data_IF_460782503654
#
_entry.id   IF_460782503654
#
_cell.length_a   1.000
_cell.length_b   1.000
_cell.length_c   1.000
_cell.angle_alpha   90.00
_cell.angle_beta   90.00
_cell.angle_gamma   90.00
#
_symmetry.space_group_name_H-M   'P 1'
#
loop_
_entity.id
_entity.type
_entity.pdbx_description
1 polymer ?
#
# COMPACT_ATOMS: atom_id res chain seq x y z
N UNK A 1 3.97 13.62 3.26
CA UNK A 1 4.98 13.00 4.35
C UNK A 1 4.57 11.96 4.76
N UNK A 2 3.00 11.26 4.47
CA UNK A 2 2.73 9.90 4.94
C UNK A 2 4.31 8.82 4.35
N UNK A 3 4.43 8.92 3.41
CA UNK A 3 5.49 8.41 2.93
C UNK A 3 6.42 7.82 3.44
N UNK A 4 7.49 8.94 4.75
CA UNK A 4 8.17 9.23 5.61
C UNK A 4 7.61 8.50 6.83
N UNK A 5 6.77 8.96 7.10
CA UNK A 5 6.13 8.37 8.40
C UNK A 5 6.21 7.23 8.59
N UNK A 6 5.43 6.39 7.12
CA UNK A 6 5.45 4.70 6.95
C UNK A 6 6.41 4.27 6.83
N UNK A 7 7.81 4.96 6.03
CA UNK A 7 8.93 4.37 6.37
C UNK A 7 9.63 4.24 7.93
N UNK A 8 9.27 5.59 8.39
CA UNK A 8 9.97 5.38 9.83
C UNK A 8 9.32 4.28 10.76
N UNK A 9 7.80 3.96 10.37
CA UNK A 9 7.02 2.96 10.87
C UNK A 9 7.69 1.32 10.77
N UNK A 10 7.70 1.54 9.81
CA UNK A 10 8.53 -0.03 9.40
C UNK A 10 9.82 -0.25 9.52
N UNK A 11 10.72 0.99 9.67
CA UNK A 11 11.90 0.56 10.37
C UNK A 11 11.61 0.44 12.50
N UNK A 12 10.68 1.13 12.76
CA UNK A 12 10.21 0.88 13.72
C UNK A 12 10.04 -0.26 14.40
N UNK A 13 9.37 -1.02 13.50
CA UNK A 13 8.30 -2.39 13.46
C UNK A 13 9.85 -3.60 13.26
N UNK A 14 10.67 -2.91 12.36
CA UNK A 14 11.73 -3.95 12.81
C UNK A 14 12.80 -3.52 13.82
N UNK A 15 12.87 -2.99 14.36
CA UNK A 15 13.91 -2.00 15.34
C UNK A 15 12.86 -3.36 16.66
N UNK A 16 11.89 -3.68 16.83
CA UNK A 16 10.61 -4.15 17.40
C UNK A 16 11.08 -5.72 17.94
N UNK A 17 10.82 -6.43 16.29
CA UNK A 17 11.08 -7.79 16.33
C UNK A 17 12.84 -8.12 16.52
N UNK A 18 13.65 -7.10 16.47
CA UNK A 18 15.42 -7.15 16.59
C UNK A 18 15.68 -7.11 17.73
N UNK A 19 14.79 -6.33 18.86
CA UNK A 19 14.77 -6.82 19.77
C UNK A 19 15.11 -7.49 21.24
N UNK A 20 13.72 -8.74 20.00
CA UNK A 20 13.46 -9.45 21.00
C UNK A 20 14.10 -10.99 20.83
N UNK A 21 15.27 -11.13 19.66
CA UNK A 21 16.22 -11.78 18.95
C UNK A 21 17.87 -11.19 19.26
N UNK A 22 18.67 -11.59 20.02
CA UNK A 22 19.92 -10.87 19.82
C UNK A 22 20.24 -11.24 18.68
N UNK A 23 20.01 -9.79 18.24
CA UNK A 23 20.39 -9.26 16.52
C UNK A 23 22.34 -10.04 16.37
N UNK A 24 22.52 -11.10 15.23
CA UNK A 24 23.84 -11.66 15.28
C UNK A 24 24.50 -10.17 14.38
N UNK A 25 25.50 -10.31 14.82
CA UNK A 25 26.55 -9.41 14.37
C UNK A 25 26.73 -8.75 12.82
N UNK A 26 26.12 -10.03 12.17
CA UNK A 26 25.56 -9.98 10.51
C UNK A 26 24.39 -8.48 10.10
N UNK A 27 23.70 -8.44 11.18
CA UNK A 27 22.92 -7.15 11.04
C UNK A 27 23.54 -6.16 11.36
N UNK A 28 24.64 -5.87 12.60
CA UNK A 28 25.20 -4.72 12.35
C UNK A 28 26.33 -4.28 11.16
N UNK A 29 25.96 -5.32 10.67
CA UNK A 29 27.33 -5.06 9.05
C UNK A 29 26.70 -4.71 8.06
N UNK A 30 24.92 -5.44 7.67
CA UNK A 30 24.44 -4.61 7.19
C UNK A 30 23.60 -3.29 6.96
N UNK A 31 22.94 -3.03 8.77
CA UNK A 31 22.51 -2.18 8.84
C UNK A 31 21.18 -2.31 8.50
N UNK A 32 20.33 -1.51 9.49
CA UNK A 32 18.91 -1.57 9.77
C UNK A 32 18.26 -1.08 8.61
N UNK A 33 18.90 -0.33 7.70
CA UNK A 33 18.24 0.63 6.60
C UNK A 33 18.38 -0.56 5.27
N UNK A 34 19.42 -1.28 5.19
CA UNK A 34 19.49 -2.82 4.37
C UNK A 34 17.76 -3.36 4.13
N UNK A 35 17.97 -4.09 5.68
CA UNK A 35 17.20 -5.18 5.99
C UNK A 35 15.65 -4.23 5.69
N UNK A 36 15.29 -2.99 6.22
CA UNK A 36 14.53 -2.09 5.87
C UNK A 36 13.59 -2.11 4.31
N UNK A 37 14.96 -1.67 3.61
CA UNK A 37 14.60 -1.77 2.34
C UNK A 37 14.45 -3.08 1.44
N UNK A 38 14.49 -4.29 1.74
CA UNK A 38 14.02 -5.64 1.10
C UNK A 38 12.52 -6.09 2.25
N UNK A 39 12.57 -5.44 2.99
CA UNK A 39 11.26 -5.43 3.60
C UNK A 39 10.22 -4.60 2.92
N UNK A 40 10.43 -3.16 2.48
CA UNK A 40 9.60 -2.73 1.76
C UNK A 40 9.38 -3.17 0.33
N UNK A 41 10.39 -3.79 -0.40
CA UNK A 41 10.53 -4.20 -1.51
C UNK A 41 9.50 -5.31 -1.49
N UNK A 42 9.62 -6.26 -0.52
CA UNK A 42 8.53 -7.58 -0.08
C UNK A 42 6.65 -7.14 -0.02
N UNK A 43 7.00 -5.58 0.64
CA UNK A 43 5.34 -5.38 0.76
C UNK A 43 4.94 -5.11 -1.05
N UNK A 44 5.80 -4.69 -1.40
CA UNK A 44 5.39 -4.04 -3.08
C UNK A 44 4.95 -5.29 -4.18
N UNK A 45 6.04 -6.20 -3.82
CA UNK A 45 6.38 -7.60 -4.63
C UNK A 45 4.58 -8.19 -4.51
N UNK A 46 4.11 -8.30 -3.59
CA UNK A 46 3.01 -8.53 -2.96
C UNK A 46 1.35 -8.09 -3.85
N UNK A 47 1.83 -7.21 -4.34
CA UNK A 47 0.79 -5.77 -5.10
C UNK A 47 0.46 -6.38 -6.33
N UNK A 48 1.51 -6.79 -7.05
CA UNK A 48 1.02 -7.02 -8.54
C UNK A 48 1.77 -5.84 -9.50
N UNK A 49 2.42 -5.17 -8.86
CA UNK A 49 3.07 -3.80 -9.39
C UNK A 49 4.47 -3.92 -10.21
N UNK A 50 4.93 -4.71 -9.43
CA UNK A 50 6.37 -5.03 -9.50
C UNK A 50 6.41 -6.12 -10.51
N UNK A 51 5.55 -7.35 -10.58
CA UNK A 51 5.40 -8.26 -11.31
C UNK A 51 4.92 -7.88 -12.92
N UNK A 52 4.71 -6.68 -13.43
CA UNK A 52 3.99 -6.38 -14.34
C UNK A 52 4.88 -5.63 -15.78
N UNK A 53 6.21 -5.15 -15.10
CA UNK A 53 6.93 -4.35 -16.00
C UNK A 53 8.30 -4.78 -16.51
N UNK A 54 8.95 -5.29 -15.08
CA UNK A 54 10.13 -5.32 -15.26
C UNK A 54 11.18 -5.63 -14.21
N UNK A 55 11.16 -6.89 -13.84
CA UNK A 55 11.97 -7.80 -12.74
C UNK A 55 13.47 -8.41 -13.74
N UNK A 56 13.16 -8.24 -15.15
CA UNK A 56 13.95 -8.61 -15.65
C UNK A 56 15.43 -8.46 -15.37
N UNK A 57 15.55 -7.01 -14.88
CA UNK A 57 16.91 -6.52 -15.01
C UNK A 57 17.46 -6.48 -13.58
N UNK A 58 16.54 -6.73 -12.61
CA UNK A 58 16.55 -7.15 -11.54
C UNK A 58 16.97 -8.14 -10.64
N UNK A 59 17.13 -8.95 -11.37
CA UNK A 59 17.07 -10.98 -10.60
C UNK A 59 18.04 -11.25 -10.00
N UNK A 60 19.46 -10.66 -9.85
CA UNK A 60 20.51 -11.14 -8.39
C UNK A 60 20.25 -10.96 -7.43
N UNK A 61 19.54 -9.68 -6.81
CA UNK A 61 20.04 -8.92 -5.76
C UNK A 61 19.03 -9.39 -4.23
N UNK A 62 17.10 -8.86 -5.70
CA UNK A 62 16.35 -9.25 -4.65
C UNK A 62 15.81 -10.69 -3.75
N UNK A 63 16.21 -11.96 -4.68
CA UNK A 63 16.17 -13.53 -3.74
C UNK A 63 17.57 -13.25 -3.22
N UNK A 64 18.78 -12.72 -3.10
CA UNK A 64 19.49 -12.69 -2.09
C UNK A 64 19.00 -12.25 -0.51
N UNK A 65 18.43 -10.91 -0.99
CA UNK A 65 17.84 -10.29 0.16
C UNK A 65 16.68 -10.73 0.77
N UNK A 66 15.91 -11.48 -0.10
CA UNK A 66 14.92 -12.23 0.42
C UNK A 66 15.59 -13.54 1.43
N UNK A 67 16.24 -14.21 0.96
CA UNK A 67 17.17 -15.31 1.73
C UNK A 67 18.16 -14.92 3.03
N UNK A 68 18.54 -13.76 2.67
CA UNK A 68 19.32 -13.20 3.61
C UNK A 68 18.24 -12.88 4.86
N UNK A 69 17.37 -12.10 5.09
CA UNK A 69 16.37 -11.96 5.67
C UNK A 69 15.73 -13.04 6.17
N UNK A 70 15.47 -14.11 5.44
CA UNK A 70 14.93 -15.57 6.06
C UNK A 70 15.99 -15.93 6.79
N UNK A 71 17.11 -16.47 6.25
CA UNK A 71 18.40 -16.62 7.54
C UNK A 71 18.86 -15.44 8.70
N UNK A 72 18.83 -14.44 8.36
CA UNK A 72 18.46 -13.74 10.22
C UNK A 72 17.40 -13.23 10.84
N UNK A 73 15.78 -13.23 10.46
CA UNK A 73 15.26 -13.16 10.95
C UNK A 73 14.17 -14.06 11.04
N UNK A 74 14.21 -15.28 10.10
CA UNK A 74 13.44 -16.84 10.03
C UNK A 74 11.99 -16.00 9.12
N UNK A 75 11.89 -16.90 8.02
CA UNK A 75 10.83 -16.98 7.22
C UNK A 75 9.12 -16.29 8.02
N UNK A 76 8.98 -16.93 8.99
CA UNK A 76 7.27 -16.23 10.06
C UNK A 76 7.58 -14.51 10.25
N UNK A 77 9.15 -14.15 10.39
CA UNK A 77 9.81 -13.08 11.30
C UNK A 77 9.21 -12.51 9.26
N UNK A 78 9.66 -12.78 8.65
CA UNK A 78 9.47 -11.61 7.76
C UNK A 78 8.43 -11.46 6.66
N UNK A 79 7.10 -12.67 7.06
CA UNK A 79 5.87 -12.58 6.60
C UNK A 79 5.39 -11.45 7.18
N UNK A 80 5.19 -11.80 8.96
CA UNK A 80 4.47 -10.83 9.84
C UNK A 80 5.31 -9.80 9.44
N UNK A 81 5.78 -9.11 9.58
CA UNK A 81 6.42 -7.39 9.21
C UNK A 81 6.20 -7.36 8.01
N UNK A 82 6.38 -8.05 7.15
CA UNK A 82 5.98 -7.64 5.72
C UNK A 82 4.27 -7.17 5.89
N UNK A 83 3.73 -8.10 6.22
CA UNK A 83 1.73 -7.97 6.35
C UNK A 83 1.85 -6.95 7.82
N UNK A 84 1.98 -6.63 8.52
CA UNK A 84 2.36 -5.38 8.98
C UNK A 84 2.42 -4.23 8.89
N UNK A 85 3.34 -3.87 7.91
CA UNK A 85 4.13 -3.13 7.01
C UNK A 85 3.09 -2.64 6.05
N UNK A 86 2.27 -3.37 5.23
CA UNK A 86 1.45 -3.52 4.47
C UNK A 86 -0.20 -2.67 4.78
N UNK A 87 -0.61 -3.54 6.17
CA UNK A 87 -1.76 -3.14 6.97
C UNK A 87 -1.28 -1.84 6.84
N UNK A 88 -0.36 -1.05 7.87
CA UNK A 88 -0.13 0.06 7.99
C UNK A 88 -0.02 0.93 6.59
N UNK A 89 0.54 0.77 5.71
CA UNK A 89 0.72 1.61 4.64
C UNK A 89 -0.83 1.40 3.73
N UNK A 90 -1.81 0.14 3.61
CA UNK A 90 -3.13 0.66 3.32
C UNK A 90 -3.99 1.46 4.05
N UNK A 91 -4.17 1.55 5.27
CA UNK A 91 -4.37 2.54 6.72
C UNK A 91 -4.65 3.78 6.24
N UNK A 92 -2.90 4.48 6.22
CA UNK A 92 -2.88 5.45 5.88
C UNK A 92 -3.03 5.90 4.42
N UNK A 93 -2.79 5.40 3.25
CA UNK A 93 -3.12 5.35 2.17
C UNK A 93 -4.91 5.84 2.62
N UNK A 94 -6.11 4.96 3.06
CA UNK A 94 -6.84 4.98 3.11
C UNK A 94 -7.69 6.44 3.78
N UNK A 95 -6.84 7.01 5.04
CA UNK A 95 -6.62 7.59 5.81
C UNK A 95 -6.78 9.32 5.17
N UNK A 96 -5.80 8.97 4.51
CA UNK A 96 -5.02 10.54 3.12
C UNK A 96 -6.28 10.49 1.65
N UNK A 97 -7.18 9.15 1.30
CA UNK A 97 -7.72 9.41 0.15
C UNK A 97 -9.14 9.79 1.10
N UNK A 98 -9.78 9.50 1.87
CA UNK A 98 -11.04 9.59 3.00
C UNK A 98 -10.96 11.55 2.97
N UNK A 99 -9.66 11.32 3.26
CA UNK A 99 -9.41 13.39 3.56
C UNK A 99 -10.07 13.65 2.32
N UNK A 100 -9.21 13.59 1.35
CA UNK A 100 -9.37 14.16 0.06
C UNK A 100 -10.50 14.07 -0.59
N UNK A 101 -11.13 12.40 -0.03
CA UNK A 101 -12.94 12.67 -0.70
C UNK A 101 -13.33 13.91 -0.29
N UNK A 102 -13.42 13.45 1.20
CA UNK A 102 -13.99 15.01 1.86
C UNK A 102 -13.93 15.76 1.56
N UNK A 103 -12.71 16.19 1.50
CA UNK A 103 -12.75 17.83 0.63
C UNK A 103 -12.99 17.84 -0.48
N UNK A 104 -13.24 16.91 -1.79
CA UNK A 104 -13.62 17.34 -2.88
C UNK A 104 -15.26 17.22 -3.01
N UNK A 105 -16.15 16.19 -1.78
CA UNK A 105 -16.94 16.49 -1.85
C UNK A 105 -18.03 17.56 -1.20
N UNK A 106 -17.16 18.13 -0.28
CA UNK A 106 -17.32 19.31 1.37
C UNK A 106 -17.43 20.36 -0.18
N UNK A 107 -16.27 20.06 -1.30
CA UNK A 107 -16.40 21.38 -2.35
C UNK A 107 -17.62 21.11 -3.17
N UNK A 108 -17.89 20.34 -4.29
CA UNK A 108 -18.99 19.91 -5.00
C UNK A 108 -20.90 20.24 -3.85
N UNK A 109 -20.44 20.00 -2.51
CA UNK A 109 -21.85 19.95 -1.60
C UNK A 109 -22.45 21.43 -2.08
N UNK A 110 -22.13 23.03 -2.28
CA UNK A 110 -22.54 24.12 -2.45
C UNK A 110 -23.48 23.61 -3.59
N UNK A 111 -22.77 22.79 -4.88
CA UNK A 111 -23.38 22.89 -6.28
C UNK A 111 -24.30 21.30 -6.86
N UNK A 112 -24.27 20.63 -5.43
CA UNK A 112 -25.40 19.33 -5.26
C UNK A 112 -26.91 20.27 -5.71
N UNK A 113 -27.65 19.98 -6.50
CA UNK A 113 -28.93 20.45 -7.12
C UNK A 113 -29.55 19.07 -6.67
N UNK A 114 -30.46 18.99 -5.70
CA UNK A 114 -31.14 17.56 -4.79
C UNK A 114 -31.80 16.99 -6.22
N UNK A 115 -32.62 17.68 -6.95
CA UNK A 115 -33.43 17.51 -7.97
C UNK A 115 -32.70 16.77 -9.52
N UNK A 116 -31.41 16.96 -9.02
CA UNK A 116 -30.60 16.47 -10.43
C UNK A 116 -30.67 14.72 -10.85
N UNK A 117 -30.25 14.51 -10.04
CA UNK A 117 -30.01 12.69 -10.03
C UNK A 117 -31.64 12.21 -10.30
N UNK A 118 -32.85 12.28 -9.65
CA UNK A 118 -33.65 12.18 -10.40
C UNK A 118 -34.37 12.80 -11.50
N UNK A 119 -33.98 14.05 -11.90
CA UNK A 119 -34.59 14.70 -13.01
C UNK A 119 -33.98 13.55 -14.58
N UNK A 120 -32.54 13.47 -14.08
CA UNK A 120 -31.76 12.99 -15.62
C UNK A 120 -32.29 11.31 -15.16
N UNK A 121 -32.83 10.67 -14.20
CA UNK A 121 -33.14 8.98 -14.14
C UNK A 121 -34.62 9.41 -15.11
N UNK A 122 -35.14 9.85 -14.71
CA UNK A 122 -36.42 10.55 -15.15
C UNK A 122 -36.63 11.04 -16.63
N UNK A 123 -35.53 11.61 -17.19
CA UNK A 123 -35.44 12.18 -18.54
C UNK A 123 -34.89 10.93 -19.08
N UNK A 124 -33.80 9.96 -18.98
CA UNK A 124 -33.59 8.30 -18.95
C UNK A 124 -34.13 7.46 -19.59
N UNK A 125 -35.08 7.68 -18.54
CA UNK A 125 -36.16 6.32 -19.06
C UNK A 125 -37.41 7.06 -19.54
N UNK A 126 -37.62 8.17 -19.76
CA UNK A 126 -38.17 8.68 -21.12
C UNK A 126 -37.76 8.66 -22.25
N UNK A 127 -36.45 9.15 -22.65
CA UNK A 127 -35.67 8.34 -24.27
C UNK A 127 -35.77 7.10 -23.87
N UNK A 128 -35.14 6.10 -23.16
CA UNK A 128 -35.39 4.81 -23.44
C UNK A 128 -37.14 4.21 -23.98
N UNK A 129 -37.92 4.68 -23.28
CA UNK A 129 -39.30 4.05 -23.61
C UNK A 129 -39.94 4.85 -24.73
N UNK A 130 -39.21 6.22 -25.68
CA UNK A 130 -39.50 6.73 -26.66
C UNK A 130 -38.83 6.00 -27.84
N UNK A 131 -37.07 5.29 -27.90
CA UNK A 131 -36.45 4.55 -28.52
C UNK A 131 -37.17 2.90 -28.17
N UNK A 132 -37.65 2.54 -27.74
CA UNK A 132 -38.15 1.05 -27.69
C UNK A 132 -39.94 0.96 -28.39
N UNK A 133 -40.47 1.79 -28.47
CA UNK A 133 -41.96 2.49 -28.74
C UNK A 133 -41.62 3.03 -30.38
N UNK A 134 -40.44 2.79 -30.93
CA UNK A 134 -40.37 2.82 -32.49
C UNK A 134 -39.66 1.95 -32.99
#
# INVERSE_FOLDING_TARGET
RMVRDWQAGVLDLLRRESRGKQLSARVLSYGVNGVALVLMVGVFSQTGGLTGAEVAIAGGTSAVGQKLLEALLGDQAVRRLTTQARADLERRVGELLGAEAARFTAALDPHRQQDDVGRLRRLAERLRAGVSGR
#
